data_IF_747327592778
#
_entry.id   IF_747327592778
#
_cell.length_a   1.000
_cell.length_b   1.000
_cell.length_c   1.000
_cell.angle_alpha   90.00
_cell.angle_beta   90.00
_cell.angle_gamma   90.00
#
_symmetry.space_group_name_H-M   'P 1'
#
loop_
_entity.id
_entity.type
_entity.pdbx_description
1 polymer ?
#
# COMPACT_ATOMS: atom_id res chain seq x y z
N UNK A 1 -1.71 -19.56 -16.32
CA UNK A 1 0.06 -18.79 -16.38
C UNK A 1 -0.07 -19.14 -14.84
N UNK A 2 0.97 -20.03 -14.03
CA UNK A 2 1.17 -19.69 -13.03
C UNK A 2 2.17 -18.23 -13.01
N UNK A 3 1.99 -17.50 -11.49
CA UNK A 3 2.02 -16.32 -11.15
C UNK A 3 3.61 -16.99 -10.88
N UNK A 4 4.21 -16.34 -11.83
CA UNK A 4 6.15 -16.77 -11.78
C UNK A 4 6.37 -15.99 -10.41
N UNK A 5 7.69 -16.36 -9.73
CA UNK A 5 7.78 -15.86 -8.45
C UNK A 5 8.46 -14.65 -8.78
N UNK A 6 9.33 -14.33 -10.25
CA UNK A 6 9.22 -12.98 -10.18
C UNK A 6 7.89 -12.08 -10.60
N UNK A 7 7.14 -12.35 -10.66
CA UNK A 7 5.86 -11.26 -10.62
C UNK A 7 5.38 -11.21 -9.29
N UNK A 8 5.46 -12.36 -8.49
CA UNK A 8 5.14 -11.35 -7.01
C UNK A 8 6.75 -10.59 -6.49
N UNK A 9 7.58 -10.97 -6.76
CA UNK A 9 8.68 -10.22 -6.26
C UNK A 9 8.75 -8.73 -6.88
N UNK A 10 7.78 -8.39 -7.91
CA UNK A 10 8.11 -7.12 -8.55
C UNK A 10 6.75 -6.40 -8.01
N UNK A 11 5.71 -7.30 -7.77
CA UNK A 11 4.45 -7.02 -7.05
C UNK A 11 4.52 -6.25 -5.93
N UNK A 12 5.80 -7.12 -4.92
CA UNK A 12 5.99 -7.02 -3.29
C UNK A 12 6.49 -5.28 -3.72
N UNK A 13 7.84 -5.52 -4.72
CA UNK A 13 8.67 -4.20 -4.35
C UNK A 13 7.68 -3.05 -4.33
N UNK A 14 6.83 -3.04 -5.86
CA UNK A 14 6.13 -2.22 -6.18
C UNK A 14 5.56 -1.75 -4.70
N UNK A 15 4.75 -2.96 -3.91
CA UNK A 15 4.19 -2.43 -2.84
C UNK A 15 4.82 -1.44 -1.59
N UNK A 16 6.02 -2.34 -1.24
CA UNK A 16 6.92 -1.81 -0.55
C UNK A 16 7.17 -0.33 -1.00
N UNK A 17 7.57 0.39 -2.00
CA UNK A 17 7.86 1.93 -2.33
C UNK A 17 6.73 2.99 -2.11
N UNK A 18 5.40 1.66 -2.47
CA UNK A 18 4.32 2.58 -2.47
C UNK A 18 3.55 2.80 -0.26
N UNK A 19 3.95 1.76 0.12
CA UNK A 19 3.60 1.29 1.38
C UNK A 19 4.38 2.51 2.06
N UNK A 20 6.01 2.06 2.03
CA UNK A 20 6.88 2.78 3.03
C UNK A 20 6.35 4.14 3.37
N UNK A 21 6.45 5.13 2.46
CA UNK A 21 6.02 6.33 2.34
C UNK A 21 5.05 6.91 3.02
N UNK A 22 4.03 6.25 2.86
CA UNK A 22 2.32 6.25 3.58
C UNK A 22 2.96 6.40 5.08
N UNK A 23 3.41 5.32 5.60
CA UNK A 23 3.94 4.46 6.97
C UNK A 23 4.70 5.71 7.52
N UNK A 24 5.50 6.14 6.68
CA UNK A 24 6.42 7.55 7.43
C UNK A 24 5.84 8.61 7.62
N UNK A 25 4.95 9.29 6.52
CA UNK A 25 3.91 9.73 6.59
C UNK A 25 2.98 10.24 7.72
N UNK A 26 2.60 8.89 8.42
CA UNK A 26 1.10 8.90 9.11
C UNK A 26 2.20 8.79 10.75
N UNK A 27 3.71 8.06 10.79
CA UNK A 27 4.57 7.95 11.72
C UNK A 27 4.92 10.12 12.16
N UNK A 28 4.94 10.55 11.11
CA UNK A 28 5.81 12.11 10.76
C UNK A 28 4.27 13.05 11.56
N UNK A 29 3.45 12.62 11.36
CA UNK A 29 1.86 12.80 11.61
C UNK A 29 1.32 12.89 13.42
N UNK A 30 1.98 11.81 13.48
CA UNK A 30 0.84 10.90 14.72
C UNK A 30 1.94 10.94 16.25
N UNK A 31 3.18 11.63 15.70
CA UNK A 31 4.43 11.74 16.17
C UNK A 31 3.69 12.90 17.08
N UNK A 32 4.17 14.29 16.42
CA UNK A 32 3.38 15.70 17.00
C UNK A 32 2.26 15.87 17.74
N UNK A 33 1.11 14.75 17.40
CA UNK A 33 -0.06 14.80 17.63
C UNK A 33 -0.58 13.86 19.20
N UNK A 34 0.22 12.77 19.08
CA UNK A 34 0.20 12.06 20.46
C UNK A 34 1.17 12.43 21.33
N UNK A 35 2.49 13.34 21.61
CA UNK A 35 3.67 13.15 22.57
C UNK A 35 3.15 12.50 23.77
N UNK A 36 2.12 12.46 24.05
CA UNK A 36 1.90 11.79 25.50
C UNK A 36 1.29 10.51 25.65
N UNK A 37 0.78 9.88 23.94
CA UNK A 37 0.54 8.43 24.30
C UNK A 37 1.49 7.45 24.32
N UNK A 38 1.40 6.24 24.85
CA UNK A 38 1.73 5.11 24.67
C UNK A 38 1.72 4.57 23.15
N UNK A 39 2.75 3.64 23.23
CA UNK A 39 3.11 3.36 21.92
C UNK A 39 2.17 2.32 21.51
N UNK A 40 1.48 1.56 22.72
CA UNK A 40 0.42 0.81 22.08
C UNK A 40 -1.21 1.23 21.77
N UNK A 41 -1.20 2.98 22.08
CA UNK A 41 -2.22 3.98 22.08
C UNK A 41 -1.69 4.13 20.50
N UNK A 42 -1.14 4.72 20.65
CA UNK A 42 -0.43 5.22 18.94
C UNK A 42 -0.46 4.30 17.78
N UNK A 43 -0.49 3.16 17.80
CA UNK A 43 -0.57 1.62 17.40
C UNK A 43 -1.96 1.28 17.18
N UNK A 44 -2.92 1.04 18.26
CA UNK A 44 -4.31 0.96 17.69
C UNK A 44 -4.97 2.15 16.68
N UNK A 45 -4.54 3.36 16.66
CA UNK A 45 -5.28 4.47 16.06
C UNK A 45 -4.36 4.40 14.40
N UNK A 46 -2.93 4.30 14.47
CA UNK A 46 -1.96 3.93 13.41
C UNK A 46 -2.49 2.96 12.47
N UNK A 47 -2.33 1.39 13.18
CA UNK A 47 -2.59 0.60 12.07
C UNK A 47 -4.19 0.29 11.40
N UNK A 48 -5.13 0.60 12.12
CA UNK A 48 -6.16 0.91 11.47
C UNK A 48 -6.48 1.81 10.06
N UNK A 49 -5.94 3.39 10.18
CA UNK A 49 -5.77 4.76 9.24
C UNK A 49 -4.71 3.69 8.27
N UNK A 50 -3.81 3.40 8.62
CA UNK A 50 -2.89 2.87 7.57
C UNK A 50 -3.00 1.44 7.13
N UNK A 51 -4.19 0.57 7.57
CA UNK A 51 -4.85 -0.26 6.81
C UNK A 51 -5.93 0.18 6.06
N UNK A 52 -6.47 0.76 6.31
CA UNK A 52 -7.85 1.52 5.51
C UNK A 52 -7.31 2.48 4.16
N UNK A 53 -5.93 2.58 4.60
CA UNK A 53 -5.79 4.05 3.30
C UNK A 53 -5.07 3.65 2.49
N UNK A 54 -4.71 2.32 2.74
CA UNK A 54 -3.75 0.96 1.86
C UNK A 54 -4.92 0.38 1.22
N UNK A 55 -5.77 -0.53 1.48
CA UNK A 55 -6.64 -1.01 1.28
C UNK A 55 -7.48 -0.09 0.11
N UNK A 56 -8.01 1.02 0.60
CA UNK A 56 -9.07 2.11 -0.18
C UNK A 56 -8.40 3.11 -1.04
N UNK A 57 -7.20 3.00 -0.81
CA UNK A 57 -5.95 4.01 -1.75
C UNK A 57 -5.26 3.37 -2.39
N UNK A 58 -4.02 3.15 -1.74
CA UNK A 58 -2.92 2.19 -2.54
C UNK A 58 -3.42 1.21 -3.32
N UNK A 59 -4.07 0.07 -2.74
CA UNK A 59 -3.96 -0.70 -3.74
C UNK A 59 -4.96 -0.93 -5.15
N UNK A 60 -6.09 0.34 -4.66
CA UNK A 60 -6.54 0.74 -6.35
C UNK A 60 -5.81 1.95 -6.88
N UNK A 61 -4.88 1.94 -7.12
CA UNK A 61 -4.19 3.16 -7.11
C UNK A 61 -2.92 2.18 -7.75
N UNK A 62 -2.38 1.37 -7.02
CA UNK A 62 -1.23 0.18 -7.84
C UNK A 62 -2.24 -0.60 -8.84
N UNK A 63 -3.42 -0.90 -8.73
CA UNK A 63 -4.19 -1.65 -9.70
C UNK A 63 -4.27 -0.55 -10.39
N UNK A 64 -4.91 0.75 -10.62
CA UNK A 64 -5.46 1.58 -11.83
C UNK A 64 -4.04 1.71 -12.40
N UNK A 65 -2.56 2.30 -11.98
CA UNK A 65 -0.85 2.70 -12.23
C UNK A 65 -0.74 1.24 -13.02
N UNK A 66 -0.81 0.12 -12.49
CA UNK A 66 -0.06 -0.91 -12.57
C UNK A 66 -0.57 -2.41 -13.35
N UNK A 67 -2.13 -1.69 -13.31
CA UNK A 67 -2.82 -2.71 -14.02
C UNK A 67 -2.68 -2.67 -15.68
N UNK A 68 -2.32 -1.70 -15.97
CA UNK A 68 -2.24 -1.57 -17.50
C UNK A 68 -0.98 -2.44 -17.40
N UNK A 69 0.22 -1.93 -16.78
CA UNK A 69 1.24 -3.12 -17.08
C UNK A 69 1.26 -4.44 -16.73
N UNK A 70 0.66 -5.28 -15.55
CA UNK A 70 0.20 -6.16 -14.82
C UNK A 70 -0.71 -7.10 -15.76
N UNK A 71 -1.56 -6.44 -16.12
CA UNK A 71 -3.04 -6.80 -16.78
C UNK A 71 -3.04 -7.06 -18.16
N UNK A 72 -1.61 -6.51 -18.45
CA UNK A 72 -1.36 -6.31 -20.11
C UNK A 72 -2.28 -6.71 -20.80
N UNK A 73 -3.53 -5.81 -21.25
CA UNK A 73 -4.95 -5.74 -22.12
C UNK A 73 -4.21 -6.55 -23.25
N UNK A 74 -5.48 -8.11 -23.56
CA UNK A 74 -5.25 -8.51 -24.45
C UNK A 74 -6.59 -7.67 -24.91
N UNK A 75 -6.84 -6.83 -25.59
CA UNK A 75 -7.87 -6.38 -26.71
C UNK A 75 -8.76 -7.83 -26.29
N UNK A 76 -10.14 -7.69 -26.13
CA UNK A 76 -10.98 -7.95 -26.01
C UNK A 76 -11.12 -8.59 -27.50
N UNK A 77 -11.18 -9.65 -27.79
CA UNK A 77 -11.18 -10.44 -29.31
C UNK A 77 -12.90 -10.09 -29.10
N UNK A 78 -13.07 -9.05 -30.05
CA UNK A 78 -14.43 -9.31 -30.41
C UNK A 78 -14.71 -10.10 -31.96
#
# INVERSE_FOLDING_TARGET
>A
MQPSLASRLRMALVMTVFVYPVVTLYLYILMPLTPSWDIWQRSLVLVPFMATTIVMLIVPFIGKRFDAFISGKKPVAV
#
